data_IF_607744660683
#
_entry.id   IF_607744660683
#
_cell.length_a   1.000
_cell.length_b   1.000
_cell.length_c   1.000
_cell.angle_alpha   90.00
_cell.angle_beta   90.00
_cell.angle_gamma   90.00
#
_symmetry.space_group_name_H-M   'P 1'
#
loop_
_entity.id
_entity.type
_entity.pdbx_description
1 polymer ?
#
# COMPACT_ATOMS: atom_id res chain seq x y z
N UNK A 1 0.98 -0.10 -27.05
CA UNK A 1 1.98 -0.75 -26.28
C UNK A 1 1.60 -0.38 -24.72
N UNK A 2 1.30 -1.08 -23.83
CA UNK A 2 1.04 -1.37 -21.98
C UNK A 2 2.15 -0.50 -21.86
N UNK A 3 1.98 0.30 -20.74
CA UNK A 3 3.43 1.04 -19.70
C UNK A 3 3.34 -0.47 -18.73
N UNK A 4 4.59 -0.59 -18.75
CA UNK A 4 5.12 -1.56 -17.99
C UNK A 4 5.21 -1.22 -16.24
N UNK A 5 4.58 -1.75 -14.93
CA UNK A 5 4.52 -1.36 -13.62
C UNK A 5 5.48 -1.81 -13.06
N UNK A 6 6.49 -1.30 -12.97
CA UNK A 6 8.13 -1.71 -12.36
C UNK A 6 7.72 -2.11 -11.33
N UNK A 7 6.84 -1.00 -10.39
CA UNK A 7 7.26 -1.27 -9.03
C UNK A 7 5.54 -2.27 -8.19
N UNK A 8 4.87 -2.67 -9.45
CA UNK A 8 4.26 -3.89 -8.87
C UNK A 8 4.62 -4.79 -7.64
N UNK A 9 5.77 -5.44 -7.54
CA UNK A 9 6.26 -6.50 -7.01
C UNK A 9 6.52 -6.08 -5.38
N UNK A 10 6.52 -4.80 -4.98
CA UNK A 10 6.97 -3.96 -4.20
C UNK A 10 5.15 -4.26 -3.40
N UNK A 11 4.13 -4.28 -4.08
CA UNK A 11 2.46 -4.20 -3.77
C UNK A 11 1.54 -5.99 -3.45
N UNK A 12 2.13 -6.36 -4.78
CA UNK A 12 1.36 -7.63 -5.59
C UNK A 12 2.52 -8.80 -5.61
N UNK A 13 1.87 -9.62 -5.58
CA UNK A 13 2.55 -10.92 -5.88
C UNK A 13 2.86 -11.15 -7.45
N UNK A 14 4.00 -11.43 -8.15
CA UNK A 14 4.46 -11.06 -9.40
C UNK A 14 3.66 -11.72 -10.72
N UNK A 15 3.27 -12.84 -9.82
CA UNK A 15 2.19 -13.67 -11.02
C UNK A 15 0.72 -13.12 -10.86
N UNK A 16 0.40 -12.60 -10.28
CA UNK A 16 -0.76 -11.27 -9.99
C UNK A 16 -0.77 -10.76 -11.33
N UNK A 17 0.54 -10.11 -11.65
CA UNK A 17 0.98 -8.92 -12.93
C UNK A 17 0.14 -9.81 -14.32
N UNK A 18 -0.78 -9.27 -14.45
CA UNK A 18 -1.47 -9.14 -16.19
C UNK A 18 -2.07 -8.19 -16.47
N UNK A 19 -2.14 -7.70 -17.53
CA UNK A 19 -2.91 -6.81 -18.07
C UNK A 19 -4.25 -6.42 -18.23
N UNK A 20 -5.14 -7.36 -17.89
CA UNK A 20 -6.24 -8.08 -17.82
C UNK A 20 -6.67 -7.63 -16.17
N UNK A 21 -5.89 -7.82 -15.20
CA UNK A 21 -6.24 -7.77 -13.79
C UNK A 21 -6.70 -6.41 -13.58
N UNK A 22 -7.72 -6.30 -12.75
CA UNK A 22 -8.74 -4.95 -12.48
C UNK A 22 -7.60 -4.01 -11.73
N UNK A 23 -6.81 -4.66 -11.04
CA UNK A 23 -5.73 -3.41 -10.22
C UNK A 23 -5.18 -2.66 -11.26
N UNK A 24 -4.61 -2.87 -12.25
CA UNK A 24 -3.43 -2.47 -13.24
C UNK A 24 -4.16 -1.59 -13.77
N UNK A 25 -5.70 -1.83 -14.67
CA UNK A 25 -6.25 -0.55 -15.04
C UNK A 25 -6.46 0.71 -14.05
N UNK A 26 -6.85 0.30 -12.70
CA UNK A 26 -6.52 1.52 -11.22
C UNK A 26 -5.31 1.62 -11.09
N UNK A 27 -4.31 1.05 -10.68
CA UNK A 27 -3.07 1.66 -11.06
C UNK A 27 -3.16 2.80 -11.96
N UNK A 28 -2.76 2.59 -13.24
CA UNK A 28 -2.47 3.38 -14.46
C UNK A 28 -3.16 4.79 -13.99
N UNK A 29 -4.82 4.75 -14.10
CA UNK A 29 -5.77 5.70 -13.49
C UNK A 29 -5.06 6.31 -12.65
N UNK A 30 -4.51 6.05 -11.16
CA UNK A 30 -3.71 6.87 -10.36
C UNK A 30 -2.62 7.11 -10.76
N UNK A 31 -1.55 6.68 -11.29
CA UNK A 31 -0.89 7.45 -11.79
C UNK A 31 -0.59 8.70 -12.47
N UNK A 32 -2.00 8.74 -13.90
CA UNK A 32 -2.23 9.77 -14.46
C UNK A 32 -2.92 11.11 -13.75
N UNK A 33 -3.69 10.50 -12.47
CA UNK A 33 -4.13 11.90 -11.48
C UNK A 33 -3.26 12.10 -10.03
N UNK A 34 -2.76 11.03 -9.76
CA UNK A 34 -2.06 11.58 -8.73
C UNK A 34 -0.24 12.44 -9.20
N UNK A 35 0.17 12.16 -10.41
CA UNK A 35 1.80 12.29 -11.02
C UNK A 35 2.11 13.92 -10.59
N UNK A 36 1.64 14.62 -11.12
CA UNK A 36 1.40 16.22 -10.27
C UNK A 36 1.89 16.69 -9.15
N UNK A 37 0.93 15.85 -7.88
CA UNK A 37 0.55 15.98 -6.75
C UNK A 37 1.76 15.18 -5.77
N UNK A 38 2.23 14.19 -6.84
CA UNK A 38 3.27 13.18 -5.96
C UNK A 38 4.77 13.92 -6.42
N UNK A 39 4.65 14.32 -7.27
CA UNK A 39 6.39 15.10 -8.12
C UNK A 39 6.42 16.36 -7.25
N UNK A 40 5.34 16.77 -6.78
CA UNK A 40 5.25 17.87 -5.74
C UNK A 40 5.52 17.87 -4.10
N UNK A 41 5.62 16.36 -3.48
CA UNK A 41 5.90 15.91 -2.23
C UNK A 41 6.47 15.00 -2.49
N UNK A 42 7.18 14.76 -3.07
CA UNK A 42 8.60 14.02 -3.52
C UNK A 42 9.45 13.96 -2.40
N UNK A 43 10.19 15.27 -2.19
CA UNK A 43 11.15 15.19 -1.06
C UNK A 43 11.17 14.72 0.39
N UNK A 44 9.39 15.41 0.64
CA UNK A 44 8.36 14.59 2.17
C UNK A 44 8.55 13.26 2.05
N UNK A 45 8.24 12.70 0.75
CA UNK A 45 8.08 11.26 0.47
C UNK A 45 9.13 10.12 0.54
N UNK A 46 10.01 10.79 0.36
CA UNK A 46 11.40 10.03 0.12
C UNK A 46 11.68 10.11 1.48
N UNK A 47 11.86 10.96 1.93
CA UNK A 47 11.97 11.06 3.68
C UNK A 47 11.71 10.00 4.70
N UNK A 48 9.71 10.29 4.02
CA UNK A 48 8.94 9.63 4.66
C UNK A 48 8.60 8.07 4.84
N UNK A 49 8.48 7.59 3.82
CA UNK A 49 8.20 6.90 3.04
C UNK A 49 6.44 6.50 3.07
N UNK A 50 5.76 7.84 3.20
CA UNK A 50 4.22 8.15 3.40
C UNK A 50 4.13 8.92 2.41
N UNK A 51 3.09 8.49 1.90
CA UNK A 51 2.59 9.21 0.82
C UNK A 51 1.29 9.78 1.36
N UNK A 52 0.91 10.92 2.31
CA UNK A 52 -0.53 11.41 2.55
C UNK A 52 -1.74 12.33 1.86
N UNK A 53 -3.07 11.66 1.32
CA UNK A 53 -3.88 11.58 0.31
C UNK A 53 -5.12 12.21 1.61
N UNK A 54 -5.84 13.33 1.12
CA UNK A 54 -7.33 13.38 2.21
C UNK A 54 -8.27 12.63 1.34
N UNK A 55 -8.94 12.12 2.09
CA UNK A 55 -10.12 11.66 1.93
C UNK A 55 -11.42 12.50 0.39
N UNK A 56 -11.17 13.56 0.90
CA UNK A 56 -11.71 14.53 0.08
C UNK A 56 -11.62 14.50 -1.61
N UNK A 57 -10.03 14.39 -1.92
CA UNK A 57 -9.29 14.22 -2.72
C UNK A 57 -9.67 13.19 -3.24
N UNK A 58 -9.25 11.82 -2.59
CA UNK A 58 -9.72 10.25 -2.99
C UNK A 58 -10.98 10.19 -3.55
N UNK A 59 -12.38 10.76 -3.08
CA UNK A 59 -13.54 10.52 -3.93
C UNK A 59 -13.68 10.93 -4.94
N UNK A 60 -12.68 11.90 -5.41
CA UNK A 60 -13.12 13.09 -6.65
C UNK A 60 -12.13 12.04 -7.74
N UNK A 61 -11.29 11.17 -7.27
CA UNK A 61 -10.54 10.26 -8.22
C UNK A 61 -11.39 8.86 -8.52
N UNK A 62 -11.29 8.35 -7.51
CA UNK A 62 -11.91 6.84 -7.64
C UNK A 62 -13.66 7.12 -7.27
N UNK A 63 -14.61 5.63 -7.72
CA UNK A 63 -15.89 6.05 -7.71
C UNK A 63 -15.96 5.90 -6.19
N UNK A 64 -17.03 6.66 -5.23
CA UNK A 64 -16.90 6.60 -3.77
C UNK A 64 -17.27 5.53 -3.01
N UNK A 65 -17.94 3.89 -4.12
CA UNK A 65 -17.89 2.55 -3.31
C UNK A 65 -16.83 2.11 -3.56
N UNK A 66 -15.26 2.22 -4.11
CA UNK A 66 -14.28 1.16 -4.07
C UNK A 66 -13.66 1.34 -2.77
N UNK A 67 -13.67 2.33 -2.40
CA UNK A 67 -12.79 2.46 -1.25
C UNK A 67 -13.46 2.16 -0.20
N UNK A 68 -14.86 2.21 0.02
CA UNK A 68 -15.80 1.20 1.32
C UNK A 68 -15.61 -0.26 1.06
N UNK A 69 -16.00 -0.43 -0.56
CA UNK A 69 -16.33 -1.90 -0.31
C UNK A 69 -14.61 -2.49 -0.23
N UNK A 70 -13.37 -2.30 -0.84
CA UNK A 70 -12.36 -2.96 -1.14
C UNK A 70 -11.22 -1.93 -0.80
N UNK A 71 -11.43 -1.64 0.58
CA UNK A 71 -10.40 -0.55 1.27
C UNK A 71 -8.75 -0.90 0.84
N UNK A 72 -8.32 -2.02 1.18
CA UNK A 72 -7.09 -2.62 1.03
C UNK A 72 -6.37 -2.74 -0.25
N UNK A 73 -7.24 -3.13 -1.25
CA UNK A 73 -6.66 -3.31 -2.25
C UNK A 73 -6.23 -1.38 -2.89
N UNK A 74 -7.87 -0.94 -2.88
CA UNK A 74 -7.75 0.37 -3.25
C UNK A 74 -6.07 1.40 -2.52
N UNK A 75 -6.01 0.71 -1.48
CA UNK A 75 -4.74 1.12 -0.65
C UNK A 75 -3.72 1.00 -1.43
N UNK A 76 -3.56 -0.47 -1.73
CA UNK A 76 -2.57 -0.98 -2.10
C UNK A 76 -2.14 -0.48 -3.70
N UNK A 77 -3.41 -0.61 -4.63
CA UNK A 77 -3.44 0.44 -5.72
C UNK A 77 -2.72 1.85 -5.96
N UNK A 78 -3.27 2.50 -5.05
CA UNK A 78 -2.36 4.22 -4.66
C UNK A 78 -1.32 4.07 -4.56
N UNK A 79 -0.99 3.26 -3.46
CA UNK A 79 0.97 2.74 -3.26
C UNK A 79 1.38 2.58 -4.37
N UNK A 80 1.06 1.85 -5.03
CA UNK A 80 1.99 0.98 -6.35
C UNK A 80 2.03 2.65 -7.17
N UNK A 81 0.89 2.99 -7.62
CA UNK A 81 0.71 4.08 -8.29
C UNK A 81 2.01 5.12 -7.81
N UNK A 82 1.77 5.25 -6.36
CA UNK A 82 2.79 6.66 -6.14
C UNK A 82 4.42 5.94 -6.53
N UNK A 83 4.63 4.56 -6.34
CA UNK A 83 5.84 4.46 -5.88
C UNK A 83 5.99 4.33 -7.33
N UNK A 84 5.42 3.68 -8.15
CA UNK A 84 5.56 4.10 -10.09
C UNK A 84 6.00 5.18 -10.37
N UNK A 85 5.01 6.53 -10.09
CA UNK A 85 5.58 8.03 -10.61
C UNK A 85 7.08 8.27 -9.48
N UNK A 86 7.36 7.96 -8.50
CA UNK A 86 8.36 8.36 -8.15
C UNK A 86 9.75 7.42 -8.81
N UNK A 87 9.40 6.31 -9.42
CA UNK A 87 10.70 5.59 -9.89
C UNK A 87 10.62 5.97 -11.47
N UNK A 88 9.42 6.29 -12.36
CA UNK A 88 9.51 7.23 -13.74
C UNK A 88 10.44 8.76 -14.10
N UNK A 89 9.71 8.85 -12.83
CA UNK A 89 10.34 10.52 -12.49
C UNK A 89 11.66 10.42 -11.71
N UNK A 90 12.55 9.71 -11.56
CA UNK A 90 13.45 9.99 -10.45
C UNK A 90 14.65 8.78 -10.34
N UNK A 91 13.69 7.56 -11.31
CA UNK A 91 13.93 6.29 -11.11
C UNK A 91 14.71 5.43 -9.55
N UNK A 92 14.15 5.64 -9.13
CA UNK A 92 13.98 4.94 -7.65
C UNK A 92 12.62 4.36 -7.09
N UNK A 93 13.28 2.98 -7.19
CA UNK A 93 12.08 1.96 -6.80
C UNK A 93 12.18 1.86 -5.09
N UNK A 94 11.02 2.29 -4.39
CA UNK A 94 10.63 2.57 -3.27
C UNK A 94 9.44 1.93 -2.93
N UNK A 95 9.10 1.22 -1.21
CA UNK A 95 7.85 1.17 -0.82
C UNK A 95 7.16 2.29 -0.27
N UNK A 96 6.24 2.87 -0.36
CA UNK A 96 5.52 3.98 -0.04
C UNK A 96 4.07 3.68 0.75
N UNK A 97 3.81 4.07 2.01
CA UNK A 97 2.81 3.43 2.63
C UNK A 97 2.23 5.05 2.42
N UNK A 98 0.56 4.71 2.46
CA UNK A 98 -0.24 5.58 2.05
C UNK A 98 -1.31 5.50 3.23
N UNK A 99 -1.24 7.14 3.70
CA UNK A 99 -2.35 7.26 4.49
C UNK A 99 -3.65 8.49 4.37
N UNK A 100 -4.74 7.75 4.53
CA UNK A 100 -5.63 8.56 4.11
C UNK A 100 -5.83 9.72 5.29
N UNK A 101 -6.56 10.57 5.28
CA UNK A 101 -6.93 11.88 6.40
C UNK A 101 -8.16 12.31 6.29
N UNK A 102 -8.90 12.55 7.74
CA UNK A 102 -9.74 13.33 7.12
C UNK A 102 -11.00 12.43 6.68
N UNK A 103 -10.98 10.91 6.98
CA UNK A 103 -11.83 9.82 6.92
C UNK A 103 -12.99 10.62 7.88
N UNK A 104 -14.22 10.98 7.59
CA UNK A 104 -14.87 11.67 8.59
C UNK A 104 -16.08 10.61 8.75
N UNK A 105 -16.02 9.81 8.57
CA UNK A 105 -17.35 8.75 9.36
C UNK A 105 -16.18 8.41 10.61
N UNK A 106 -16.59 9.10 11.69
CA UNK A 106 -16.27 8.69 13.10
C UNK A 106 -17.39 7.78 13.66
N UNK A 107 -16.54 6.47 13.93
CA UNK A 107 -17.68 5.73 14.75
C UNK A 107 -17.62 5.52 15.96
N UNK A 108 -18.45 5.23 16.45
CA UNK A 108 -18.69 5.47 18.41
C UNK A 108 -17.46 4.07 18.66
N UNK A 109 -16.88 3.75 19.76
CA UNK A 109 -15.90 2.68 20.15
C UNK A 109 -16.54 1.48 20.35
N UNK A 110 -17.69 1.27 20.17
CA UNK A 110 -18.57 -0.14 19.53
C UNK A 110 -18.80 -0.15 18.37
N UNK A 111 -17.24 -0.02 17.53
CA UNK A 111 -17.59 -1.01 16.02
C UNK A 111 -18.11 -2.21 15.86
N UNK A 112 -19.62 -1.89 14.67
CA UNK A 112 -20.20 -3.21 14.63
C UNK A 112 -19.69 -4.15 13.73
N UNK A 113 -19.84 -5.53 13.93
CA UNK A 113 -19.69 -6.58 13.07
C UNK A 113 -19.36 -6.22 11.60
N UNK A 114 -20.56 -5.69 10.75
CA UNK A 114 -21.04 -4.97 9.52
C UNK A 114 -19.86 -3.79 9.23
N UNK A 115 -19.12 -3.39 10.08
CA UNK A 115 -17.55 -2.82 9.63
C UNK A 115 -16.72 -3.84 9.44
N UNK A 116 -16.18 -5.03 10.06
CA UNK A 116 -15.40 -6.41 9.67
C UNK A 116 -14.91 -5.39 8.23
N UNK A 117 -13.86 -5.40 7.88
CA UNK A 117 -13.16 -5.23 6.22
C UNK A 117 -13.21 -3.79 6.05
N UNK A 118 -13.81 -2.76 6.53
CA UNK A 118 -14.27 -1.51 5.98
C UNK A 118 -13.12 -0.43 7.19
N UNK A 119 -13.08 0.34 6.12
CA UNK A 119 -12.33 2.11 6.88
C UNK A 119 -13.33 2.01 8.00
N UNK A 120 -12.65 2.46 9.05
CA UNK A 120 -13.20 3.44 9.95
C UNK A 120 -12.05 4.59 10.81
N UNK A 121 -12.96 5.55 11.01
CA UNK A 121 -12.21 6.42 12.06
C UNK A 121 -12.79 6.37 13.52
N UNK A 122 -11.70 6.22 14.16
CA UNK A 122 -11.80 6.18 15.71
C UNK A 122 -10.90 7.32 16.81
N UNK A 123 -11.89 8.24 17.95
CA UNK A 123 -11.31 8.97 18.40
C UNK A 123 -11.70 8.65 19.81
N UNK A 124 -10.29 8.84 20.77
CA UNK A 124 -10.41 8.52 22.02
C UNK A 124 -9.18 8.86 22.44
N UNK A 125 -9.12 8.70 24.10
CA UNK A 125 -7.63 8.65 24.93
C UNK A 125 -7.01 7.65 24.58
N UNK A 126 -5.59 7.77 24.62
CA UNK A 126 -4.58 6.19 24.52
C UNK A 126 -4.61 6.45 25.83
N UNK A 127 -4.84 5.47 26.43
CA UNK A 127 -4.80 4.82 27.77
C UNK A 127 -3.49 3.76 28.57
N UNK A 128 -2.90 3.45 27.06
CA UNK A 128 -1.92 2.69 27.28
C UNK A 128 -1.06 2.34 26.12
N UNK A 129 0.64 2.28 26.05
CA UNK A 129 1.34 2.57 24.85
C UNK A 129 2.23 1.04 25.50
N UNK A 130 2.47 0.33 24.42
CA UNK A 130 2.79 -1.08 24.64
C UNK A 130 4.27 -1.30 24.34
N UNK A 131 4.81 -2.20 24.65
CA UNK A 131 6.63 -2.23 24.22
C UNK A 131 6.58 -2.28 22.59
N UNK A 132 8.01 -2.03 21.81
CA UNK A 132 7.64 -2.56 20.48
C UNK A 132 8.26 -4.28 20.36
N UNK A 133 7.46 -4.68 19.83
CA UNK A 133 7.65 -5.90 19.16
C UNK A 133 8.21 -5.96 17.44
N UNK A 134 8.86 -7.30 17.37
CA UNK A 134 10.01 -7.71 16.39
C UNK A 134 9.34 -8.23 15.32
N UNK A 135 8.77 -8.16 13.96
CA UNK A 135 7.79 -8.91 13.29
C UNK A 135 8.74 -9.69 12.03
N UNK A 136 8.98 -10.63 11.92
CA UNK A 136 9.77 -11.36 11.35
C UNK A 136 9.35 -11.38 9.96
N UNK A 137 9.77 -10.66 8.62
CA UNK A 137 9.07 -10.81 7.44
C UNK A 137 9.66 -11.74 6.33
N UNK A 138 11.33 -12.10 6.48
CA UNK A 138 11.73 -12.70 5.73
C UNK A 138 12.71 -13.58 6.89
N UNK A 139 13.22 -14.81 6.26
CA UNK A 139 14.34 -15.88 7.07
C UNK A 139 15.09 -16.36 5.66
N UNK A 140 16.10 -16.16 6.47
CA UNK A 140 17.24 -17.06 5.26
C UNK A 140 17.78 -18.34 6.04
N UNK A 141 17.99 -19.26 4.69
CA UNK A 141 18.22 -20.64 5.24
C UNK A 141 19.68 -20.83 4.47
N UNK A 142 21.02 -21.14 4.92
CA UNK A 142 21.96 -21.49 4.46
C UNK A 142 22.06 -23.27 4.50
N UNK A 143 22.43 -23.68 3.29
CA UNK A 143 22.79 -25.02 2.99
C UNK A 143 24.24 -25.00 3.51
N UNK A 144 24.95 -25.83 4.49
CA UNK A 144 26.38 -26.23 5.23
C UNK A 144 26.77 -26.76 3.82
N UNK A 145 26.29 -27.92 2.86
CA UNK A 145 27.02 -28.28 2.14
C UNK A 145 27.67 -27.30 0.97
N UNK A 146 26.62 -26.98 0.44
CA UNK A 146 26.70 -26.06 -0.86
C UNK A 146 26.67 -24.50 -0.73
N UNK A 147 26.89 -23.93 0.43
CA UNK A 147 26.61 -22.61 1.10
C UNK A 147 25.40 -21.80 0.22
N UNK A 148 24.65 -22.41 -0.03
CA UNK A 148 23.42 -22.00 -1.25
C UNK A 148 22.83 -21.05 0.26
N UNK A 149 22.25 -20.01 0.01
CA UNK A 149 20.93 -18.96 0.72
C UNK A 149 20.30 -18.94 0.42
N UNK A 150 19.01 -19.58 0.57
CA UNK A 150 17.26 -19.65 0.54
C UNK A 150 16.83 -17.99 1.47
N UNK A 151 16.73 -17.59 0.62
CA UNK A 151 15.27 -16.61 1.29
C UNK A 151 14.24 -16.74 0.84
N UNK A 152 13.47 -16.87 2.30
CA UNK A 152 12.19 -17.31 2.62
C UNK A 152 11.31 -16.32 2.84
N UNK A 153 10.31 -15.88 2.23
CA UNK A 153 9.01 -14.64 3.00
C UNK A 153 8.17 -15.08 3.68
N UNK A 154 7.66 -14.67 4.82
CA UNK A 154 6.73 -14.83 5.54
C UNK A 154 5.46 -14.10 5.40
N UNK A 155 4.42 -14.55 4.82
CA UNK A 155 2.95 -14.25 4.30
C UNK A 155 2.00 -14.64 5.31
N UNK A 156 1.26 -13.92 6.31
CA UNK A 156 -0.11 -14.27 6.73
C UNK A 156 0.88 -15.57 7.79
N UNK A 157 1.81 -15.86 8.27
CA UNK A 157 2.48 -16.65 9.48
C UNK A 157 2.43 -17.89 8.25
N UNK A 158 2.58 -17.92 7.12
CA UNK A 158 2.52 -19.18 6.21
C UNK A 158 4.36 -18.89 5.76
N UNK A 159 5.33 -19.97 5.62
CA UNK A 159 6.43 -19.87 4.49
C UNK A 159 6.23 -19.72 3.26
N UNK A 160 6.33 -18.78 2.29
CA UNK A 160 6.47 -18.67 0.73
C UNK A 160 7.84 -18.41 0.43
N UNK A 161 8.37 -19.47 -0.58
CA UNK A 161 9.11 -19.87 -1.70
C UNK A 161 9.34 -18.40 -2.53
#
# INVERSE_FOLDING_TARGET
MHPHISSWDLYFDKDEFTFFNTNYETIIKFIRTLRNNVTNKILIIKERGIYKISMRFLVKIISKNQIYEQPENTIKCIACAVSEIIYNEYDIKMYVGIRITNYNIVSSFGVSVSKVEHLVSLIGTVCRVGCKKLIFKKVFFECLKCKEILEIKIVSNVYKT
#
